data_IF_031757405012
#
_entry.id   IF_031757405012
#
_cell.length_a   1.000
_cell.length_b   1.000
_cell.length_c   1.000
_cell.angle_alpha   90.00
_cell.angle_beta   90.00
_cell.angle_gamma   90.00
#
_symmetry.space_group_name_H-M   'P 1'
#
loop_
_entity.id
_entity.type
_entity.pdbx_description
1 polymer ?
#
# COMPACT_ATOMS: atom_id res chain seq x y z
N UNK A 1 45.26 64.32 16.60
CA UNK A 1 44.75 62.41 16.61
C UNK A 1 43.50 62.80 17.80
N UNK A 2 42.31 62.59 17.21
CA UNK A 2 41.77 61.60 16.15
C UNK A 2 40.36 62.34 15.30
N UNK A 3 40.52 61.89 13.99
CA UNK A 3 39.69 62.14 12.94
C UNK A 3 38.03 61.87 13.12
N UNK A 4 37.14 62.75 13.51
CA UNK A 4 35.35 63.01 13.39
C UNK A 4 34.44 62.69 12.31
N UNK A 5 35.10 60.99 11.64
CA UNK A 5 34.81 60.95 10.60
C UNK A 5 34.03 59.89 9.79
N UNK A 6 33.40 59.42 11.02
CA UNK A 6 32.72 57.70 11.07
C UNK A 6 31.56 57.63 11.00
N UNK A 7 30.75 58.64 11.26
CA UNK A 7 28.85 58.57 11.72
C UNK A 7 28.21 57.85 10.75
N UNK A 8 28.19 58.45 9.36
CA UNK A 8 27.49 57.83 8.64
C UNK A 8 27.80 57.24 7.38
N UNK A 9 28.92 56.46 7.38
CA UNK A 9 29.70 55.23 7.12
C UNK A 9 28.77 53.97 7.87
N UNK A 10 28.53 53.98 9.29
CA UNK A 10 27.46 53.30 9.90
C UNK A 10 26.22 53.46 9.74
N UNK A 11 25.59 54.01 9.60
CA UNK A 11 24.44 54.06 9.47
C UNK A 11 23.90 53.45 8.30
N UNK A 12 24.97 53.40 7.17
CA UNK A 12 24.70 53.33 5.95
C UNK A 12 24.68 52.00 5.51
N UNK A 13 26.03 51.31 6.48
CA UNK A 13 26.41 50.04 6.83
C UNK A 13 25.08 48.83 7.52
N UNK A 14 24.51 49.56 8.86
CA UNK A 14 23.45 49.20 9.19
C UNK A 14 22.03 49.10 8.71
N UNK A 15 21.88 50.48 7.80
CA UNK A 15 20.31 50.09 6.70
C UNK A 15 20.90 49.25 5.89
N UNK A 16 21.96 48.90 5.23
CA UNK A 16 21.92 47.76 4.51
C UNK A 16 21.91 46.28 5.08
N UNK A 17 22.57 46.28 6.00
CA UNK A 17 22.10 44.95 7.09
C UNK A 17 20.66 45.24 7.57
N UNK A 18 19.71 46.14 7.82
CA UNK A 18 18.36 45.86 8.32
C UNK A 18 17.98 45.72 7.02
N UNK A 19 18.12 46.24 5.65
CA UNK A 19 17.32 46.29 4.35
C UNK A 19 17.69 43.91 3.91
N UNK A 20 19.13 43.43 4.17
CA UNK A 20 19.50 42.44 3.72
C UNK A 20 18.48 41.61 4.35
N UNK A 21 18.27 42.00 5.87
CA UNK A 21 17.76 41.28 6.70
C UNK A 21 15.74 40.91 6.43
N UNK A 22 15.46 42.19 6.29
CA UNK A 22 13.80 42.42 5.67
C UNK A 22 13.16 41.59 4.17
N UNK A 23 14.89 41.21 3.48
CA UNK A 23 14.53 40.47 2.01
C UNK A 23 14.96 39.15 2.66
N UNK A 24 15.39 39.06 3.61
CA UNK A 24 15.64 37.33 4.20
C UNK A 24 14.79 36.59 4.94
N UNK A 25 13.89 37.64 5.49
CA UNK A 25 12.49 37.53 6.26
C UNK A 25 11.35 37.47 5.28
N UNK A 26 11.29 38.09 3.77
CA UNK A 26 10.44 37.74 3.04
C UNK A 26 10.71 36.88 2.36
N UNK A 27 11.74 36.41 1.99
CA UNK A 27 12.24 34.52 1.69
C UNK A 27 11.86 33.61 2.13
N UNK A 28 11.73 33.40 3.40
CA UNK A 28 11.73 32.89 4.70
C UNK A 28 10.09 32.67 4.66
N UNK A 29 9.43 33.37 4.33
CA UNK A 29 7.72 33.58 4.26
C UNK A 29 6.78 33.14 3.23
N UNK A 30 8.02 32.51 2.00
CA UNK A 30 7.35 31.99 1.18
C UNK A 30 6.86 31.01 0.53
N UNK A 31 7.88 30.20 2.00
CA UNK A 31 7.77 28.49 2.00
C UNK A 31 6.44 28.36 2.92
N UNK A 32 4.89 28.91 1.90
CA UNK A 32 3.68 28.61 2.72
C UNK A 32 3.77 26.70 2.22
N UNK A 33 3.33 26.07 2.81
CA UNK A 33 3.62 24.67 3.39
C UNK A 33 2.25 24.30 1.85
N UNK A 34 2.56 23.94 0.75
CA UNK A 34 1.20 23.32 -0.15
C UNK A 34 0.51 22.21 0.68
N UNK A 35 -0.54 23.15 1.24
CA UNK A 35 -2.04 22.23 1.70
C UNK A 35 -2.24 21.34 0.38
N UNK A 36 -1.25 20.22 0.48
CA UNK A 36 -1.59 18.87 -0.30
C UNK A 36 -2.83 18.04 0.47
N UNK A 37 -3.91 18.66 0.26
CA UNK A 37 -5.28 17.63 0.84
C UNK A 37 -5.06 16.83 -0.46
N UNK A 38 -4.08 15.66 -0.71
CA UNK A 38 -4.27 14.87 -1.63
C UNK A 38 -4.44 13.44 -0.82
N UNK A 39 -5.71 13.56 0.12
CA UNK A 39 -6.06 12.35 -0.02
C UNK A 39 -5.83 11.33 -1.54
N UNK A 40 -4.95 10.85 -1.54
CA UNK A 40 -5.01 10.46 -3.20
C UNK A 40 -6.72 9.35 -3.11
N UNK A 41 -7.00 9.36 -4.37
CA UNK A 41 -8.22 8.71 -4.64
C UNK A 41 -8.00 7.57 -4.69
N UNK A 42 -8.81 6.29 -3.24
CA UNK A 42 -8.62 5.50 -2.48
C UNK A 42 -9.04 4.54 -3.60
N UNK A 43 -7.65 3.32 -4.10
CA UNK A 43 -7.65 2.58 -4.91
C UNK A 43 -8.99 1.82 -4.70
N UNK A 44 -9.74 1.44 -6.00
CA UNK A 44 -10.23 0.11 -6.41
C UNK A 44 -9.31 -0.92 -6.47
N UNK A 45 -9.91 -1.90 -5.50
CA UNK A 45 -9.43 -3.70 -5.19
C UNK A 45 -10.56 -4.30 -5.94
N UNK A 46 -10.25 -5.42 -6.91
CA UNK A 46 -10.63 -5.83 -7.78
C UNK A 46 -9.88 -7.03 -7.21
N UNK A 47 -10.25 -8.04 -6.96
CA UNK A 47 -10.24 -9.39 -6.26
C UNK A 47 -10.63 -10.43 -7.58
N UNK A 48 -9.61 -10.93 -8.15
CA UNK A 48 -9.92 -12.22 -8.75
C UNK A 48 -9.36 -13.48 -8.49
N UNK A 49 -10.53 -14.51 -8.02
CA UNK A 49 -9.65 -15.61 -8.23
C UNK A 49 -10.64 -16.99 -8.69
N UNK A 50 -9.60 -17.77 -9.30
CA UNK A 50 -10.28 -18.65 -9.84
C UNK A 50 -10.43 -20.02 -9.00
N UNK A 51 -11.50 -21.18 -9.19
CA UNK A 51 -11.24 -22.46 -8.26
C UNK A 51 -10.58 -22.99 -8.71
N UNK A 52 -9.69 -24.27 -8.17
CA UNK A 52 -9.32 -25.37 -8.95
C UNK A 52 -8.33 -25.24 -9.85
N UNK A 53 -7.43 -24.10 -10.08
CA UNK A 53 -6.24 -23.78 -11.14
C UNK A 53 -5.07 -23.81 -10.29
N UNK A 54 -4.48 -24.74 -10.67
CA UNK A 54 -3.16 -25.18 -10.75
C UNK A 54 -1.95 -24.17 -10.87
N UNK A 55 -0.81 -24.36 -10.07
CA UNK A 55 0.48 -23.71 -10.51
C UNK A 55 0.50 -23.78 -11.47
N UNK A 56 0.68 -24.62 -12.85
CA UNK A 56 1.02 -24.90 -13.99
C UNK A 56 0.34 -24.35 -15.50
N UNK A 57 -1.26 -23.82 -14.52
CA UNK A 57 -1.73 -23.72 -15.27
C UNK A 57 -2.06 -22.17 -16.51
N UNK A 58 -1.19 -21.71 -16.21
CA UNK A 58 -0.80 -20.39 -17.07
C UNK A 58 0.29 -20.50 -18.07
N UNK A 59 0.26 -19.82 -18.98
CA UNK A 59 1.22 -18.98 -19.62
C UNK A 59 2.39 -18.99 -19.26
N UNK A 60 2.07 -17.42 -18.52
CA UNK A 60 3.22 -17.46 -17.83
C UNK A 60 3.87 -18.21 -16.45
N UNK A 61 3.52 -19.11 -16.59
CA UNK A 61 3.94 -20.29 -15.55
C UNK A 61 4.83 -21.28 -16.57
N UNK A 62 4.68 -21.10 -17.76
CA UNK A 62 5.84 -22.17 -18.61
C UNK A 62 4.24 -23.37 -18.91
N UNK A 63 2.97 -23.25 -19.22
CA UNK A 63 2.15 -23.54 -19.72
C UNK A 63 2.39 -24.55 -21.35
N UNK A 64 2.35 -25.25 -21.51
CA UNK A 64 2.69 -25.46 -23.12
C UNK A 64 2.40 -25.44 -24.29
N UNK A 65 0.42 -25.67 -23.88
CA UNK A 65 -0.28 -25.63 -24.56
C UNK A 65 -1.48 -24.83 -24.44
N UNK A 66 -2.17 -24.11 -23.13
CA UNK A 66 -2.75 -23.35 -22.75
C UNK A 66 -2.53 -22.01 -23.34
N UNK A 67 -3.20 -21.14 -23.67
CA UNK A 67 -2.67 -20.10 -24.09
C UNK A 67 -3.74 -19.24 -22.71
N UNK A 68 -3.02 -18.11 -21.98
CA UNK A 68 -4.04 -16.98 -20.91
C UNK A 68 -3.30 -15.56 -21.33
N UNK A 69 -3.56 -15.31 -22.65
CA UNK A 69 -3.09 -14.01 -22.85
C UNK A 69 -3.33 -12.55 -21.67
N UNK A 70 -4.51 -12.55 -21.43
CA UNK A 70 -5.24 -11.61 -20.52
C UNK A 70 -4.63 -12.11 -18.98
N UNK A 71 -4.01 -13.01 -18.81
CA UNK A 71 -3.50 -12.82 -17.42
C UNK A 71 -1.98 -12.77 -17.60
N UNK A 72 -1.20 -13.20 -19.11
CA UNK A 72 0.11 -12.96 -19.10
C UNK A 72 0.63 -11.82 -19.17
N UNK A 73 -0.08 -11.16 -19.68
CA UNK A 73 -0.37 -9.40 -19.81
C UNK A 73 -0.55 -8.72 -18.22
N UNK A 74 -1.32 -9.44 -17.88
CA UNK A 74 -1.34 -8.54 -16.47
C UNK A 74 -0.01 -9.13 -15.49
N UNK A 75 0.46 -9.90 -15.50
CA UNK A 75 1.96 -11.03 -14.86
C UNK A 75 2.29 -9.77 -15.79
N UNK A 76 2.81 -9.14 -16.77
CA UNK A 76 3.82 -8.64 -17.07
C UNK A 76 4.06 -7.16 -16.67
N UNK A 77 2.76 -6.66 -16.43
CA UNK A 77 2.13 -5.36 -16.19
C UNK A 77 2.30 -4.64 -14.44
N UNK A 78 2.46 -6.04 -13.83
CA UNK A 78 2.35 -6.12 -12.31
C UNK A 78 3.41 -6.92 -11.57
N UNK A 79 3.01 -7.42 -10.63
CA UNK A 79 4.18 -8.09 -10.04
C UNK A 79 3.40 -9.65 -9.42
N UNK A 80 4.30 -10.56 -10.18
CA UNK A 80 3.81 -11.99 -9.85
C UNK A 80 4.74 -12.76 -9.03
N UNK A 81 4.12 -13.00 -7.76
CA UNK A 81 4.33 -14.32 -6.77
C UNK A 81 4.39 -15.47 -7.26
N UNK A 82 5.26 -15.99 -7.50
CA UNK A 82 6.30 -17.36 -8.06
C UNK A 82 5.83 -18.80 -6.47
N UNK A 83 6.17 -18.08 -6.01
CA UNK A 83 5.54 -18.96 -4.43
C UNK A 83 4.84 -18.54 -3.45
N UNK A 84 3.51 -19.08 -3.50
CA UNK A 84 2.29 -18.53 -3.17
C UNK A 84 1.90 -19.83 -2.46
N UNK A 85 0.71 -20.13 -1.24
CA UNK A 85 -0.04 -21.50 -0.94
C UNK A 85 -1.15 -20.71 -0.58
N UNK A 86 -2.00 -21.67 -0.70
CA UNK A 86 -3.63 -21.47 0.06
C UNK A 86 -3.49 -21.59 1.97
N UNK A 87 -3.95 -21.14 2.63
CA UNK A 87 -4.52 -21.78 3.97
C UNK A 87 -4.95 -23.20 3.73
N UNK A 88 -5.68 -23.81 2.96
CA UNK A 88 -6.11 -25.01 2.94
C UNK A 88 -6.00 -25.43 1.12
N UNK A 89 -6.44 -26.88 1.38
CA UNK A 89 -6.41 -27.16 -0.39
C UNK A 89 -7.65 -27.93 -0.39
N UNK A 90 -8.45 -27.01 -0.02
CA UNK A 90 -10.48 -27.14 -0.29
C UNK A 90 -10.79 -25.63 -0.22
N UNK A 91 -12.07 -25.78 -1.35
CA UNK A 91 -12.61 -24.81 -1.44
C UNK A 91 -13.25 -23.75 -0.18
N UNK A 92 -13.88 -24.14 0.65
CA UNK A 92 -14.66 -23.51 1.87
C UNK A 92 -13.52 -22.68 2.38
N UNK A 93 -12.39 -23.73 2.89
CA UNK A 93 -11.16 -22.89 3.45
C UNK A 93 -10.74 -22.42 3.01
N UNK A 94 -10.15 -22.45 2.07
CA UNK A 94 -9.33 -21.38 0.97
C UNK A 94 -9.76 -20.11 0.64
N UNK A 95 -10.96 -20.14 0.48
CA UNK A 95 -11.96 -18.83 0.35
C UNK A 95 -11.89 -18.36 2.00
N UNK A 96 -12.39 -18.82 2.47
CA UNK A 96 -11.88 -18.36 4.35
C UNK A 96 -10.84 -17.76 4.78
N UNK A 97 -10.21 -17.89 4.34
CA UNK A 97 -8.75 -17.29 4.51
C UNK A 97 -8.77 -16.37 3.74
N UNK A 98 -8.53 -16.25 2.89
CA UNK A 98 -8.91 -15.26 2.10
C UNK A 98 -9.41 -14.15 2.20
N UNK A 99 -10.82 -14.51 2.79
CA UNK A 99 -11.50 -13.30 3.62
C UNK A 99 -11.57 -12.86 5.31
N UNK A 100 -10.75 -13.88 5.79
CA UNK A 100 -10.35 -13.90 7.56
C UNK A 100 -9.21 -13.31 7.42
N UNK A 101 -8.00 -12.94 6.51
CA UNK A 101 -6.65 -13.04 6.58
C UNK A 101 -6.17 -14.18 7.91
N UNK A 102 -7.10 -14.81 8.08
CA UNK A 102 -6.06 -16.19 8.89
C UNK A 102 -6.01 -17.23 8.26
N UNK A 103 -5.16 -18.18 9.28
CA UNK A 103 -5.18 -19.32 9.05
C UNK A 103 -6.45 -20.88 9.01
N UNK A 104 -6.45 -21.66 8.46
CA UNK A 104 -7.78 -22.50 8.81
C UNK A 104 -7.42 -22.88 10.30
N UNK A 105 -6.88 -23.10 11.30
CA UNK A 105 -6.48 -23.72 12.57
C UNK A 105 -7.21 -22.11 13.74
N UNK A 106 -7.11 -21.53 12.81
CA UNK A 106 -7.50 -20.00 13.68
C UNK A 106 -9.30 -19.61 13.08
N UNK A 107 -9.52 -19.97 12.26
CA UNK A 107 -11.08 -19.83 11.92
C UNK A 107 -11.99 -20.76 12.11
N UNK A 108 -11.18 -22.22 12.68
CA UNK A 108 -11.76 -23.38 12.65
C UNK A 108 -12.61 -24.10 11.70
N UNK A 109 -12.55 -23.64 10.37
CA UNK A 109 -12.90 -24.55 9.46
C UNK A 109 -12.29 -25.03 8.56
N UNK A 110 -12.17 -26.52 8.15
CA UNK A 110 -10.80 -27.51 8.38
C UNK A 110 -11.53 -28.33 6.94
N UNK A 111 -13.07 -28.44 6.67
CA UNK A 111 -13.53 -29.41 5.69
C UNK A 111 -14.31 -28.38 4.80
N UNK A 112 -14.75 -29.01 3.54
CA UNK A 112 -15.69 -28.58 2.83
C UNK A 112 -17.19 -28.42 3.66
N UNK A 113 -18.12 -27.15 3.51
CA UNK A 113 -19.20 -27.15 3.37
C UNK A 113 -19.84 -27.86 3.50
N UNK A 114 -20.60 -28.73 3.78
CA UNK A 114 -21.45 -29.93 3.11
C UNK A 114 -23.50 -29.37 3.55
N UNK A 115 -24.16 -29.34 2.69
CA UNK A 115 -25.32 -29.14 3.16
C UNK A 115 -26.20 -30.07 3.84
N UNK A 116 -26.03 -31.15 4.26
CA UNK A 116 -26.49 -31.89 5.39
C UNK A 116 -26.01 -32.43 6.45
N UNK A 117 -25.07 -32.23 6.51
CA UNK A 117 -24.26 -33.22 7.87
C UNK A 117 -23.30 -32.39 9.24
N UNK A 118 -23.12 -31.07 8.30
CA UNK A 118 -21.68 -30.43 9.16
C UNK A 118 -22.63 -29.45 10.18
N UNK A 119 -23.25 -29.56 11.46
CA UNK A 119 -23.16 -28.86 12.63
C UNK A 119 -22.06 -28.22 12.99
N UNK A 120 -20.99 -28.82 12.80
CA UNK A 120 -19.93 -27.96 13.30
C UNK A 120 -19.20 -26.72 12.63
N UNK A 121 -19.32 -26.03 12.14
CA UNK A 121 -19.32 -24.83 11.54
C UNK A 121 -19.37 -23.95 13.41
N UNK A 122 -18.19 -23.49 14.29
CA UNK A 122 -18.85 -22.92 15.40
C UNK A 122 -18.68 -21.65 15.03
N UNK A 123 -19.93 -21.20 15.42
CA UNK A 123 -20.68 -19.90 14.95
C UNK A 123 -19.61 -19.12 15.62
N UNK A 124 -18.59 -18.85 15.04
CA UNK A 124 -17.23 -17.57 15.72
C UNK A 124 -17.56 -17.48 17.32
N UNK A 125 -18.28 -18.44 18.12
CA UNK A 125 -18.44 -18.41 19.42
C UNK A 125 -17.43 -18.52 20.26
N UNK A 126 -16.29 -18.68 19.67
CA UNK A 126 -15.06 -19.31 20.78
C UNK A 126 -13.98 -18.54 19.96
N UNK A 127 -13.87 -17.62 18.71
CA UNK A 127 -12.09 -16.94 18.49
C UNK A 127 -12.00 -16.00 19.44
N UNK A 128 -11.14 -16.17 20.82
CA UNK A 128 -10.77 -15.04 20.98
C UNK A 128 -10.56 -13.96 20.08
N UNK A 129 -11.09 -12.85 20.56
CA UNK A 129 -10.60 -11.63 19.65
C UNK A 129 -9.04 -11.15 20.62
#
# INVERSE_FOLDING_TARGET
MPSGGAPIIRYLTSLRFFVACLLLVEAISGVHAENVSSHPDKPNILLLLADDQGWGDMGCAGHPVLKTPGLDKLASEGCRLTTFYTSAPVCSPSRAGILTGRDQNRFGMKHIINDGEDKSIPVFHHVPV
#
